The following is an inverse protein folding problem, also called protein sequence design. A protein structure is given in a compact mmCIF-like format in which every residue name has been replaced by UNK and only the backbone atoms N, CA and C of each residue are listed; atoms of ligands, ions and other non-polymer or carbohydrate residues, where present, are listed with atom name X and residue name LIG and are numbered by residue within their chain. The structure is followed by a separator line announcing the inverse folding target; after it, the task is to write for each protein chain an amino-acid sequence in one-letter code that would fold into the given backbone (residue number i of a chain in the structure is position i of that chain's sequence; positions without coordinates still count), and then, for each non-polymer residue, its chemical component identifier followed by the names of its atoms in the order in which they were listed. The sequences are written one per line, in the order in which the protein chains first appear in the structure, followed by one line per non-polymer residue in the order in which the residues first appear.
data_IF_594373324407
#
_entry.id   IF_594373324407
#
_cell.length_a   1.000
_cell.length_b   1.000
_cell.length_c   1.000
_cell.angle_alpha   90.00
_cell.angle_beta   90.00
_cell.angle_gamma   90.00
#
_symmetry.space_group_name_H-M   'P 1'
#
loop_
_entity.id
_entity.type
_entity.pdbx_description
1 polymer ?
#
# COMPACT_ATOMS: atom_id res chain seq x y z
N UNK A 1 -14.82 -27.68 -3.74
CA UNK A 1 -15.04 -27.66 -5.18
C UNK A 1 -15.05 -26.18 -6.10
N UNK A 2 -15.39 -25.36 -4.75
CA UNK A 2 -15.47 -24.33 -5.31
C UNK A 2 -14.45 -22.80 -5.84
N UNK A 3 -13.40 -23.75 -5.52
CA UNK A 3 -11.98 -22.77 -5.58
C UNK A 3 -11.89 -22.80 -7.42
N UNK A 4 -12.65 -24.12 -7.98
CA UNK A 4 -12.55 -23.98 -9.61
C UNK A 4 -13.52 -22.92 -10.33
N UNK A 5 -14.57 -22.60 -9.32
CA UNK A 5 -15.06 -21.73 -9.92
C UNK A 5 -15.09 -20.28 -10.08
N UNK A 6 -14.23 -19.87 -9.77
CA UNK A 6 -13.68 -18.56 -9.81
C UNK A 6 -12.69 -18.34 -10.76
N UNK A 7 -11.72 -19.26 -10.73
CA UNK A 7 -10.62 -20.03 -12.19
C UNK A 7 -12.03 -19.78 -13.08
N UNK A 8 -12.77 -20.70 -13.64
CA UNK A 8 -13.49 -21.15 -14.41
C UNK A 8 -14.28 -20.38 -14.79
N UNK A 9 -15.39 -19.41 -13.98
CA UNK A 9 -16.05 -18.11 -14.20
C UNK A 9 -14.83 -16.90 -14.84
N UNK A 10 -13.79 -16.55 -14.70
CA UNK A 10 -12.68 -15.81 -14.74
C UNK A 10 -12.41 -15.94 -16.46
N UNK A 11 -12.79 -17.61 -16.71
CA UNK A 11 -12.17 -18.00 -18.33
C UNK A 11 -13.61 -17.03 -19.28
N UNK A 12 -14.59 -16.35 -18.96
CA UNK A 12 -16.29 -16.63 -19.72
C UNK A 12 -16.57 -15.16 -19.40
N UNK A 13 -16.00 -14.02 -18.57
CA UNK A 13 -16.03 -12.49 -18.58
C UNK A 13 -15.04 -11.65 -18.76
N UNK A 14 -15.30 -10.76 -19.82
CA UNK A 14 -14.10 -10.04 -20.54
C UNK A 14 -13.95 -8.76 -19.49
N UNK A 15 -14.21 -8.72 -18.11
CA UNK A 15 -14.36 -7.82 -17.48
C UNK A 15 -13.29 -8.14 -16.10
N UNK A 16 -12.69 -7.17 -15.41
CA UNK A 16 -11.97 -7.51 -14.14
C UNK A 16 -13.19 -7.57 -12.83
N UNK A 17 -12.77 -8.37 -11.95
CA UNK A 17 -13.84 -8.03 -10.54
C UNK A 17 -14.04 -7.14 -10.17
N UNK A 18 -14.79 -6.80 -9.03
CA UNK A 18 -15.05 -5.54 -8.82
C UNK A 18 -14.34 -5.58 -7.69
N UNK A 19 -13.78 -4.34 -6.62
CA UNK A 19 -13.16 -4.05 -5.17
C UNK A 19 -13.99 -4.45 -4.56
N UNK A 20 -15.51 -4.47 -4.44
CA UNK A 20 -15.73 -4.93 -3.78
C UNK A 20 -16.25 -6.71 -3.92
N UNK A 21 -16.24 -7.15 -4.66
CA UNK A 21 -15.74 -8.73 -4.88
C UNK A 21 -15.00 -9.36 -4.50
N UNK A 22 -13.68 -8.36 -4.38
CA UNK A 22 -12.32 -9.31 -3.85
C UNK A 22 -12.36 -9.31 -2.74
N UNK A 23 -12.69 -8.11 -1.81
CA UNK A 23 -13.09 -7.14 -0.48
C UNK A 23 -14.14 -8.15 0.35
N UNK A 24 -15.17 -7.85 -0.37
CA UNK A 24 -16.47 -7.93 0.32
C UNK A 24 -17.02 -9.60 0.63
N UNK A 25 -16.78 -10.09 -0.48
CA UNK A 25 -17.24 -11.40 -0.79
C UNK A 25 -17.83 -12.17 0.81
N UNK A 26 -19.07 -12.93 0.46
CA UNK A 26 -20.18 -12.65 1.72
C UNK A 26 -19.36 -13.74 3.00
N UNK A 27 -19.02 -14.36 3.12
CA UNK A 27 -18.34 -15.47 4.55
C UNK A 27 -17.32 -14.31 4.67
N UNK A 28 -17.84 -13.61 5.69
CA UNK A 28 -17.04 -12.87 6.62
C UNK A 28 -17.40 -13.30 8.16
N UNK A 29 -17.95 -14.42 8.26
CA UNK A 29 -18.45 -15.52 9.48
C UNK A 29 -17.18 -16.31 9.82
N UNK A 30 -16.58 -16.43 11.58
CA UNK A 30 -15.75 -17.19 11.65
C UNK A 30 -14.35 -16.55 11.70
N UNK A 31 -13.96 -15.04 11.30
CA UNK A 31 -13.12 -14.37 11.18
C UNK A 31 -13.48 -13.06 12.72
N UNK A 32 -12.52 -12.52 12.98
CA UNK A 32 -11.84 -11.40 13.94
C UNK A 32 -12.20 -10.38 12.84
N UNK A 33 -13.02 -9.20 13.53
CA UNK A 33 -13.02 -7.80 13.32
C UNK A 33 -12.30 -7.13 14.05
N UNK A 34 -11.83 -5.33 13.38
CA UNK A 34 -10.82 -4.50 14.42
C UNK A 34 -12.29 -3.76 14.74
N UNK A 35 -12.49 -4.25 16.27
CA UNK A 35 -13.86 -3.90 16.98
C UNK A 35 -13.50 -2.54 17.56
N UNK A 36 -11.54 -2.36 18.29
CA UNK A 36 -11.80 -1.83 19.27
C UNK A 36 -9.31 -1.65 19.00
N UNK A 37 -9.15 -0.86 19.63
CA UNK A 37 -7.79 -0.70 19.57
C UNK A 37 -6.95 -2.05 20.07
N UNK A 38 -5.74 -2.18 19.03
CA UNK A 38 -4.91 -3.52 19.18
C UNK A 38 -3.96 -2.99 20.07
N UNK A 39 -3.59 -3.74 21.32
CA UNK A 39 -2.53 -3.57 22.49
C UNK A 39 -1.03 -4.07 21.28
N UNK A 40 -0.53 -3.34 20.47
CA UNK A 40 0.75 -3.86 19.57
C UNK A 40 1.60 -4.02 20.51
N UNK A 41 2.38 -5.45 20.07
CA UNK A 41 3.29 -6.11 20.49
C UNK A 41 4.06 -6.82 19.64
N UNK A 42 5.67 -5.97 19.34
CA UNK A 42 6.57 -6.20 17.76
C UNK A 42 7.55 -7.38 18.92
N UNK A 43 7.97 -8.14 17.94
CA UNK A 43 8.04 -8.12 16.84
C UNK A 43 7.58 -9.14 15.96
N UNK A 44 5.92 -9.50 17.16
CA UNK A 44 5.05 -10.31 16.73
C UNK A 44 4.25 -9.62 15.68
N UNK A 45 3.57 -8.51 16.19
CA UNK A 45 2.57 -7.87 15.28
C UNK A 45 3.40 -7.44 13.77
N UNK A 46 4.70 -7.77 13.52
CA UNK A 46 5.22 -7.72 12.32
C UNK A 46 5.02 -9.16 11.38
N UNK A 47 4.10 -9.63 11.85
CA UNK A 47 4.05 -11.29 11.50
C UNK A 47 2.70 -11.36 11.20
N UNK A 48 2.36 -12.78 10.53
CA UNK A 48 0.49 -12.50 10.41
C UNK A 48 -0.05 -12.76 11.67
N UNK A 49 -1.58 -12.38 11.11
CA UNK A 49 -2.35 -12.24 11.48
C UNK A 49 -3.88 -13.17 11.14
N UNK A 50 -3.80 -14.52 11.12
CA UNK A 50 -4.74 -15.25 10.32
C UNK A 50 -5.92 -15.24 11.29
N UNK A 51 -6.25 -14.92 12.15
CA UNK A 51 -7.73 -14.89 12.90
C UNK A 51 -9.03 -13.73 11.68
N UNK A 52 -8.00 -12.64 10.77
CA UNK A 52 -8.31 -11.97 9.70
C UNK A 52 -8.71 -12.43 8.75
N UNK A 53 -9.42 -11.85 8.02
CA UNK A 53 -9.69 -12.34 6.44
C UNK A 53 -8.16 -11.75 5.68
N UNK A 54 -8.32 -10.33 5.47
CA UNK A 54 -7.37 -10.02 5.05
C UNK A 54 -6.15 -9.27 5.93
N UNK A 55 -4.53 -9.29 5.35
CA UNK A 55 -3.58 -8.76 5.92
C UNK A 55 -2.50 -8.26 4.38
N UNK A 56 -2.65 -7.03 4.56
CA UNK A 56 -1.05 -6.72 3.65
C UNK A 56 -0.01 -6.04 4.72
N UNK A 57 1.52 -5.69 3.73
CA UNK A 57 2.62 -5.64 3.95
C UNK A 57 2.58 -4.78 2.36
N UNK A 58 3.08 -3.63 2.81
CA UNK A 58 2.77 -2.61 1.68
C UNK A 58 4.35 -1.98 1.59
N UNK A 59 4.87 -2.06 0.62
CA UNK A 59 6.30 -1.11 0.41
C UNK A 59 6.40 -0.25 -0.84
N UNK A 60 6.65 1.13 -0.50
CA UNK A 60 7.08 2.40 -1.39
C UNK A 60 8.11 2.88 -1.30
N UNK A 61 8.93 3.43 -2.51
CA UNK A 61 9.62 4.25 -2.32
C UNK A 61 10.69 5.16 -3.56
N UNK A 62 11.23 6.02 -3.52
CA UNK A 62 11.89 6.74 -3.96
C UNK A 62 13.60 7.27 -4.42
N UNK A 63 14.20 6.18 -4.99
CA UNK A 63 15.41 5.68 -4.64
C UNK A 63 16.48 6.26 -6.02
N UNK A 64 17.74 6.83 -5.73
CA UNK A 64 18.35 7.29 -7.00
C UNK A 64 20.17 6.52 -6.89
N UNK A 65 20.54 6.50 -7.79
CA UNK A 65 21.75 6.12 -8.47
C UNK A 65 22.87 7.55 -8.19
N UNK A 66 23.82 7.46 -8.38
CA UNK A 66 25.27 8.12 -8.58
C UNK A 66 24.84 8.63 -9.53
N UNK A 67 24.16 8.59 -10.72
CA UNK A 67 24.39 9.29 -11.84
C UNK A 67 22.99 10.13 -12.14
N UNK A 68 22.42 10.25 -11.12
CA UNK A 68 20.92 11.12 -11.12
C UNK A 68 19.86 10.14 -11.96
N UNK A 69 19.72 8.94 -12.32
CA UNK A 69 18.74 8.03 -12.64
C UNK A 69 17.51 7.93 -11.33
N UNK A 70 16.79 8.20 -11.39
CA UNK A 70 15.52 8.25 -10.31
C UNK A 70 14.79 6.66 -10.87
N UNK A 71 14.58 6.02 -9.55
CA UNK A 71 13.50 5.24 -9.53
C UNK A 71 12.24 4.90 -8.39
N UNK A 72 10.80 4.75 -9.14
CA UNK A 72 10.02 4.78 -8.33
C UNK A 72 10.35 3.05 -7.77
N UNK A 73 9.63 2.34 -6.52
CA UNK A 73 9.34 1.21 -6.53
C UNK A 73 8.56 1.24 -5.83
N UNK A 74 7.54 -0.34 -6.42
CA UNK A 74 6.47 -0.71 -4.90
C UNK A 74 6.50 -2.16 -4.75
N UNK A 75 6.13 -2.86 -3.81
CA UNK A 75 5.99 -4.06 -3.42
C UNK A 75 5.14 -4.55 -2.59
N UNK A 76 4.40 -5.24 -2.43
CA UNK A 76 2.98 -4.98 -1.97
C UNK A 76 2.47 -6.87 -1.70
N UNK A 77 2.50 -7.64 -0.65
CA UNK A 77 2.25 -8.84 -0.26
C UNK A 77 0.77 -8.76 0.15
N UNK A 78 0.05 -9.45 -0.24
CA UNK A 78 -1.58 -9.82 0.70
C UNK A 78 -2.04 -11.04 0.75
N UNK A 79 -2.26 -11.50 2.14
CA UNK A 79 -3.03 -12.66 2.28
C UNK A 79 -4.24 -12.59 2.40
N UNK A 80 -4.78 -13.50 1.32
CA UNK A 80 -6.44 -13.55 2.04
C UNK A 80 -6.53 -15.01 2.16
N UNK A 81 -7.66 -15.40 3.35
CA UNK A 81 -8.22 -16.35 3.63
C UNK A 81 -9.47 -16.53 2.52
N UNK A 82 -9.10 -18.45 2.93
CA UNK A 82 -10.14 -19.10 1.97
C UNK A 82 -11.25 -19.85 2.85
N UNK A 83 -10.70 -19.33 4.26
CA UNK A 83 -11.29 -20.46 5.40
C UNK A 83 -11.09 -19.82 6.79
N UNK A 84 -11.98 -19.61 7.64
CA UNK A 84 -11.31 -19.15 9.08
C UNK A 84 -11.11 -20.58 10.03
N UNK A 85 -11.38 -21.77 9.38
CA UNK A 85 -10.61 -22.94 9.84
C UNK A 85 -9.74 -23.31 8.97
N UNK A 86 -8.13 -24.06 9.61
CA UNK A 86 -7.64 -24.65 8.67
C UNK A 86 -8.55 -26.05 8.44
N UNK A 87 -7.77 -26.55 7.24
CA UNK A 87 -8.25 -28.10 6.88
C UNK A 87 -8.03 -28.96 7.14
N UNK A 88 -8.87 -29.74 7.79
CA UNK A 88 -8.12 -31.26 8.67
C UNK A 88 -8.21 -31.83 7.36
N UNK A 89 -6.52 -31.82 7.02
CA UNK A 89 -6.14 -32.68 5.70
C UNK A 89 -4.57 -32.76 5.88
N UNK A 90 -4.19 -33.88 6.11
CA UNK A 90 -2.69 -34.10 6.08
C UNK A 90 -1.95 -34.65 4.55
N UNK A 91 -1.99 -32.97 4.01
CA UNK A 91 -1.23 -32.70 2.48
C UNK A 91 -0.66 -31.64 2.60
N UNK A 92 1.03 -31.48 2.43
CA UNK A 92 1.73 -30.25 2.28
C UNK A 92 1.16 -29.54 1.59
N UNK A 93 -0.23 -29.67 0.23
CA UNK A 93 -0.34 -28.86 -0.51
C UNK A 93 -1.91 -28.30 0.05
N UNK A 94 -2.68 -28.68 0.82
CA UNK A 94 -3.76 -28.21 1.73
C UNK A 94 -2.96 -26.68 2.34
N UNK A 95 -4.17 -25.61 1.76
CA UNK A 95 -3.74 -23.93 1.98
C UNK A 95 -5.83 -23.83 2.35
N UNK A 96 -5.62 -22.93 3.43
CA UNK A 96 -6.70 -22.20 3.95
C UNK A 96 -6.26 -20.50 3.29
N UNK A 97 -5.11 -20.21 3.03
CA UNK A 97 -4.91 -19.21 2.85
C UNK A 97 -4.06 -18.89 1.63
N UNK A 98 -4.50 -17.68 0.49
CA UNK A 98 -3.61 -17.62 -0.75
C UNK A 98 -2.63 -16.18 -0.34
N UNK A 99 -1.27 -16.29 -1.02
CA UNK A 99 -0.78 -15.07 -0.98
C UNK A 99 -0.53 -14.50 -2.25
N UNK A 100 -0.99 -13.49 -2.66
CA UNK A 100 -1.03 -12.43 -3.54
C UNK A 100 -0.02 -11.13 -3.26
N UNK A 101 0.79 -11.05 -4.62
CA UNK A 101 1.53 -10.61 -4.96
C UNK A 101 1.55 -9.21 -5.86
N UNK A 102 2.15 -8.03 -5.91
CA UNK A 102 2.24 -6.70 -6.98
C UNK A 102 3.84 -6.59 -6.58
N UNK A 103 4.33 -6.43 -7.79
CA UNK A 103 6.02 -5.48 -7.63
C UNK A 103 5.92 -4.80 -9.06
N UNK A 104 6.48 -3.56 -8.66
CA UNK A 104 6.69 -2.46 -9.54
C UNK A 104 7.70 -1.64 -9.52
N UNK A 105 8.48 -1.29 -10.96
CA UNK A 105 8.81 -0.06 -10.76
C UNK A 105 9.45 1.02 -11.61
N UNK A 106 9.10 1.98 -11.25
CA UNK A 106 8.99 3.58 -12.32
C UNK A 106 10.44 3.88 -12.64
N UNK A 107 11.05 3.50 -13.50
CA UNK A 107 12.17 4.23 -14.68
C UNK A 107 12.13 5.20 -15.24
N UNK A 108 11.84 6.52 -13.84
CA UNK A 108 11.84 7.87 -13.86
C UNK A 108 12.66 8.89 -15.64
N UNK A 109 13.34 8.41 -15.49
CA UNK A 109 13.99 8.51 -16.73
C UNK A 109 14.36 8.39 -17.87
N UNK A 110 14.09 6.61 -17.87
CA UNK A 110 13.73 6.38 -19.09
C UNK A 110 11.71 6.33 -19.29
N UNK A 111 11.11 7.26 -18.40
CA UNK A 111 9.43 6.96 -18.36
C UNK A 111 8.55 5.35 -18.69
N UNK A 112 9.32 4.72 -18.05
CA UNK A 112 9.20 3.45 -18.08
C UNK A 112 8.44 2.90 -16.81
N UNK A 113 6.86 2.14 -16.56
CA UNK A 113 6.83 1.14 -15.95
C UNK A 113 7.48 -0.14 -16.07
N UNK A 114 7.17 -0.66 -15.13
CA UNK A 114 7.55 -2.54 -14.86
C UNK A 114 6.75 -2.91 -13.85
N UNK A 115 5.81 -3.98 -14.23
CA UNK A 115 5.18 -5.05 -12.90
C UNK A 115 4.50 -5.84 -13.42
N UNK A 116 4.60 -6.55 -12.19
CA UNK A 116 4.14 -8.27 -12.31
C UNK A 116 3.21 -8.53 -11.55
N UNK A 117 2.05 -8.88 -11.53
CA UNK A 117 1.40 -10.15 -10.50
C UNK A 117 1.54 -11.14 -10.19
N UNK A 118 1.99 -11.98 -8.75
CA UNK A 118 2.41 -13.22 -8.68
C UNK A 118 0.76 -13.85 -7.72
N UNK A 119 0.96 -15.26 -7.82
CA UNK A 119 -0.56 -15.81 -6.83
C UNK A 119 0.20 -17.08 -6.59
N UNK A 120 0.56 -17.31 -5.16
CA UNK A 120 0.82 -18.81 -4.67
C UNK A 120 0.11 -19.21 -3.31
N UNK A 121 -0.30 -20.36 -3.08
CA UNK A 121 -0.25 -20.89 -1.80
C UNK A 121 0.26 -20.70 -0.53
N UNK A 122 -0.20 -20.80 0.65
CA UNK A 122 0.56 -20.91 1.96
C UNK A 122 0.68 -22.22 2.09
N UNK A 123 1.17 -23.13 1.07
CA UNK A 123 1.73 -24.36 1.58
C UNK A 123 2.64 -24.96 0.83
N UNK A 124 3.67 -26.09 0.93
CA UNK A 124 5.23 -26.56 0.07
C UNK A 124 6.02 -25.29 -0.06
N UNK A 125 5.78 -24.32 1.55
CA UNK A 125 6.91 -23.49 1.22
C UNK A 125 7.20 -22.22 0.24
N UNK A 126 6.14 -22.13 -0.95
CA UNK A 126 5.97 -21.14 -1.83
C UNK A 126 5.69 -20.32 -1.26
N UNK A 127 4.93 -19.79 -0.46
CA UNK A 127 4.10 -18.31 -0.01
C UNK A 127 3.45 -18.38 1.67
N UNK A 128 4.22 -17.51 2.29
CA UNK A 128 4.10 -17.22 3.82
C UNK A 128 4.54 -16.23 4.39
N UNK A 129 4.33 -16.03 5.84
CA UNK A 129 4.48 -14.96 6.65
C UNK A 129 4.73 -15.45 7.88
N UNK A 130 5.62 -15.12 9.16
CA UNK A 130 6.19 -15.82 9.92
C UNK A 130 6.99 -14.89 10.72
N UNK A 131 7.55 -14.86 12.24
CA UNK A 131 7.59 -13.89 13.36
C UNK A 131 8.58 -15.46 14.07
N UNK A 132 9.67 -15.84 13.98
CA UNK A 132 10.28 -16.60 15.02
C UNK A 132 11.77 -16.17 15.73
N UNK A 133 12.63 -16.90 15.79
CA UNK A 133 13.88 -16.13 16.58
C UNK A 133 14.52 -15.47 15.80
N UNK A 134 14.44 -15.97 14.35
CA UNK A 134 15.66 -15.15 12.99
C UNK A 134 14.64 -13.47 12.87
N UNK A 135 13.39 -14.01 14.05
CA UNK A 135 12.74 -12.11 13.59
C UNK A 135 11.50 -12.17 12.57
N UNK A 136 10.97 -10.69 12.11
CA UNK A 136 9.85 -11.17 10.83
C UNK A 136 10.89 -11.67 9.61
N UNK A 137 9.68 -12.55 8.69
CA UNK A 137 9.56 -13.11 7.26
C UNK A 137 8.25 -12.54 7.04
N UNK A 138 8.12 -12.43 5.31
CA UNK A 138 7.24 -12.72 4.50
C UNK A 138 7.51 -13.11 2.89
N UNK A 139 7.00 -13.74 2.57
CA UNK A 139 7.36 -14.55 0.87
C UNK A 139 6.76 -14.73 -0.12
N UNK A 140 6.73 -14.48 -1.23
CA UNK A 140 6.00 -15.49 -2.19
C UNK A 140 6.73 -15.37 -3.21
N UNK A 141 7.28 -17.24 -3.70
CA UNK A 141 8.47 -17.84 -3.83
C UNK A 141 9.74 -17.34 -3.69
N UNK A 142 10.66 -16.60 -4.87
CA UNK A 142 11.63 -15.51 -4.84
C UNK A 142 11.49 -14.44 -4.03
N UNK A 143 10.25 -13.78 -3.96
CA UNK A 143 10.08 -12.42 -3.58
C UNK A 143 9.95 -12.77 -1.76
N UNK A 144 10.84 -12.04 -1.42
CA UNK A 144 10.67 -11.71 0.23
C UNK A 144 10.86 -10.40 0.89
N UNK A 145 10.80 -9.84 2.04
CA UNK A 145 11.07 -9.03 3.34
C UNK A 145 11.46 -10.08 4.67
N UNK A 146 12.43 -10.00 4.95
CA UNK A 146 13.16 -10.10 6.30
C UNK A 146 13.41 -9.17 7.17
N UNK A 147 13.03 -9.54 8.68
CA UNK A 147 14.14 -8.36 9.33
C UNK A 147 15.89 -8.59 9.51
N UNK A 148 16.02 -7.95 9.54
CA UNK A 148 17.82 -8.37 9.75
C UNK A 148 17.96 -7.20 11.23
N UNK A 149 19.49 -7.69 11.48
CA UNK A 149 19.90 -6.28 12.86
C UNK A 149 20.13 -5.25 12.04
N UNK A 150 19.74 -3.81 12.80
CA UNK A 150 19.89 -2.46 12.07
C UNK A 150 21.42 -2.25 11.94
N UNK A 151 21.88 -1.87 11.06
CA UNK A 151 22.93 -1.40 10.26
C UNK A 151 23.13 -0.03 10.46
N UNK A 152 22.44 0.89 10.77
CA UNK A 152 22.43 2.23 11.66
C UNK A 152 22.07 2.35 12.96
N UNK A 153 22.22 3.42 13.90
CA UNK A 153 21.84 3.57 14.98
C UNK A 153 20.27 4.54 14.60
N UNK A 154 19.04 3.81 14.45
CA UNK A 154 18.14 4.24 14.69
C UNK A 154 17.79 5.53 15.89
N UNK A 155 17.16 6.14 14.91
CA UNK A 155 17.13 7.64 15.94
C UNK A 155 15.64 7.28 16.78
N UNK A 156 15.25 6.09 17.17
CA UNK A 156 14.10 6.40 17.89
C UNK A 156 14.09 5.98 19.26
N UNK A 157 14.00 6.89 19.76
CA UNK A 157 14.05 6.61 21.38
C UNK A 157 14.40 5.74 22.55
N UNK A 158 15.22 4.62 22.18
CA UNK A 158 16.33 3.71 22.58
C UNK A 158 15.56 2.04 23.38
N UNK A 159 13.90 2.44 22.52
CA UNK A 159 13.32 0.97 22.65
C UNK A 159 13.44 0.58 21.57
N UNK A 160 13.34 -1.25 21.68
CA UNK A 160 13.86 -2.28 20.39
C UNK A 160 12.29 -1.99 19.43
N UNK A 161 11.43 -1.53 19.82
CA UNK A 161 9.93 -1.51 19.16
C UNK A 161 10.21 -0.33 17.82
N UNK A 162 10.85 0.89 17.90
CA UNK A 162 11.73 1.90 17.20
C UNK A 162 12.40 1.40 16.11
N UNK A 163 12.77 0.67 16.07
CA UNK A 163 14.19 0.08 15.09
C UNK A 163 13.94 -0.92 14.41
N UNK A 164 13.40 -1.02 13.29
CA UNK A 164 13.04 -2.12 12.66
C UNK A 164 14.33 -1.88 10.90
N UNK A 165 15.09 -2.29 11.02
CA UNK A 165 15.42 -2.71 9.88
C UNK A 165 15.34 -4.06 9.11
N UNK A 166 15.22 -3.88 7.39
CA UNK A 166 14.52 -5.25 6.91
C UNK A 166 15.78 -4.96 5.34
N UNK A 167 15.27 -6.45 4.77
CA UNK A 167 16.38 -6.58 3.62
C UNK A 167 15.15 -7.03 2.54
N UNK A 168 14.38 -6.62 1.85
CA UNK A 168 13.52 -6.44 0.80
C UNK A 168 14.26 -7.16 -0.33
N UNK A 169 13.58 -8.14 -0.96
CA UNK A 169 14.71 -8.66 -2.30
C UNK A 169 13.19 -9.10 -3.36
N UNK A 170 12.94 -8.80 -4.35
CA UNK A 170 11.99 -9.03 -5.38
C UNK A 170 12.82 -8.98 -7.03
N UNK A 171 12.40 -10.19 -7.85
CA UNK A 171 13.55 -10.80 -8.53
C UNK A 171 12.76 -11.21 -9.77
N UNK A 172 12.27 -10.77 -11.12
CA UNK A 172 12.28 -10.97 -12.41
C UNK A 172 12.96 -11.24 -13.43
N UNK A 173 13.17 -11.82 -14.69
CA UNK A 173 13.91 -11.86 -15.38
C UNK A 173 14.65 -10.57 -15.86
N UNK A 174 13.66 -9.55 -16.27
CA UNK A 174 13.80 -8.18 -16.52
C UNK A 174 14.29 -7.10 -15.54
N UNK A 175 13.87 -7.33 -14.57
CA UNK A 175 13.67 -5.86 -13.47
C UNK A 175 14.05 -6.78 -12.11
N UNK A 176 14.79 -6.21 -11.63
CA UNK A 176 14.78 -6.48 -9.73
C UNK A 176 15.16 -5.56 -8.74
N UNK A 177 14.96 -5.66 -7.84
CA UNK A 177 14.88 -4.57 -6.03
C UNK A 177 15.56 -5.74 -5.29
N UNK A 178 16.91 -5.18 -4.88
CA UNK A 178 17.21 -6.22 -3.66
C UNK A 178 18.14 -4.68 -2.93
N UNK A 179 17.14 -4.00 -1.66
CA UNK A 179 17.25 -3.37 -0.85
C UNK A 179 17.20 -3.68 0.66
N UNK A 180 18.43 -2.86 1.75
CA UNK A 180 18.38 -2.66 3.13
C UNK A 180 17.01 -1.51 3.19
N UNK A 181 16.19 -1.64 4.16
CA UNK A 181 15.47 -0.63 4.58
C UNK A 181 15.93 -0.20 6.08
N UNK A 182 15.99 0.86 6.43
CA UNK A 182 16.07 0.93 8.29
C UNK A 182 15.50 1.62 8.94
N UNK A 183 14.88 2.01 10.12
CA UNK A 183 14.11 2.88 10.25
C UNK A 183 14.76 4.64 10.77
N UNK A 184 14.26 5.64 10.61
CA UNK A 184 14.97 7.06 11.00
C UNK A 184 13.93 7.46 11.80
N UNK A 185 12.37 7.14 11.94
CA UNK A 185 11.84 7.59 12.80
C UNK A 185 11.08 6.03 13.53
N UNK A 186 10.28 6.16 14.77
CA UNK A 186 9.49 5.32 15.50
C UNK A 186 8.19 5.05 14.72
N UNK A 187 7.70 4.24 15.01
CA UNK A 187 6.63 3.11 13.99
C UNK A 187 5.27 4.89 14.46
N UNK A 188 4.61 5.04 13.45
CA UNK A 188 2.97 5.61 13.70
C UNK A 188 2.36 4.52 13.28
N UNK A 189 1.17 4.48 14.50
CA UNK A 189 0.08 3.94 14.84
C UNK A 189 -0.89 4.88 14.01
N UNK A 190 -1.90 4.20 13.12
CA UNK A 190 -2.78 4.72 12.27
C UNK A 190 -4.23 5.08 12.70
N UNK A 191 -4.97 6.37 12.75
CA UNK A 191 -6.08 6.43 13.12
C UNK A 191 -6.33 6.68 14.85
N UNK A 192 -7.20 5.69 15.21
CA UNK A 192 -7.28 5.98 16.95
C UNK A 192 -6.29 4.62 17.54
N UNK A 193 -5.41 5.05 18.02
CA UNK A 193 -4.35 4.02 18.51
C UNK A 193 -4.19 2.54 17.52
N UNK A 194 -3.68 2.90 16.29
CA UNK A 194 -3.83 1.85 15.24
C UNK A 194 -5.22 1.19 14.88
N UNK A 195 -6.24 1.81 15.62
CA UNK A 195 -7.46 1.22 14.79
C UNK A 195 -8.07 2.33 13.53
N UNK A 196 -7.72 2.11 12.23
CA UNK A 196 -8.26 2.82 11.53
C UNK A 196 -9.41 2.28 10.70
N UNK A 197 -10.69 3.20 11.24
CA UNK A 197 -12.13 2.85 10.46
C UNK A 197 -11.86 3.41 9.25
N UNK A 198 -12.86 2.76 8.07
CA UNK A 198 -13.07 2.50 6.87
C UNK A 198 -14.77 3.47 6.51
N UNK A 199 -15.24 2.62 7.29
CA UNK A 199 -16.97 3.22 7.43
C UNK A 199 -17.43 3.29 8.38
N UNK A 200 -18.70 3.81 8.73
CA UNK A 200 -19.85 4.00 9.93
C UNK A 200 -19.56 2.43 10.63
N UNK A 201 -19.44 1.32 10.03
CA UNK A 201 -19.94 0.20 10.36
C UNK A 201 -18.95 -0.22 11.24
N UNK A 202 -19.70 -0.99 12.61
CA UNK A 202 -18.96 -1.68 13.40
C UNK A 202 -18.10 -2.35 12.72
N UNK A 203 -16.79 -2.63 12.91
CA UNK A 203 -15.12 -3.64 12.77
C UNK A 203 -15.03 -3.54 11.48
N UNK A 204 -15.98 -2.79 10.40
CA UNK A 204 -15.40 -2.47 9.02
C UNK A 204 -14.22 -1.25 9.23
N UNK A 205 -13.04 -1.71 9.47
CA UNK A 205 -12.05 -1.04 9.93
C UNK A 205 -10.95 -2.05 10.30
N UNK A 206 -10.12 -1.55 10.34
CA UNK A 206 -8.50 -2.17 9.99
C UNK A 206 -7.69 -2.06 11.32
N UNK A 207 -6.43 -3.04 11.96
CA UNK A 207 -5.33 -2.70 12.77
C UNK A 207 -3.85 -1.75 11.57
N UNK A 208 -3.90 -0.96 12.04
CA UNK A 208 -2.81 -0.36 10.57
C UNK A 208 -1.85 0.31 11.34
N UNK A 209 -0.55 0.23 11.01
CA UNK A 209 0.58 0.93 11.56
C UNK A 209 1.35 1.31 10.82
N UNK A 210 2.72 2.24 10.54
CA UNK A 210 3.49 2.97 9.17
C UNK A 210 4.76 3.07 9.47
N UNK A 211 5.78 2.48 8.75
CA UNK A 211 7.18 3.32 8.89
C UNK A 211 7.17 4.47 8.01
N UNK A 212 7.51 5.65 8.46
CA UNK A 212 6.69 6.30 7.52
C UNK A 212 8.30 7.00 7.15
N UNK A 213 9.38 6.54 7.46
CA UNK A 213 10.61 7.29 6.92
C UNK A 213 11.43 6.12 7.07
N UNK A 214 11.55 5.46 6.15
CA UNK A 214 12.69 4.43 6.31
C UNK A 214 13.95 4.42 5.10
N UNK A 215 15.28 4.29 5.63
CA UNK A 215 16.44 4.90 4.79
C UNK A 215 16.97 3.45 3.86
N UNK A 216 16.97 4.06 2.36
CA UNK A 216 16.82 2.32 1.45
C UNK A 216 18.15 2.83 0.74
N UNK A 217 18.81 2.07 0.64
CA UNK A 217 20.16 1.35 -0.10
C UNK A 217 20.23 0.02 -0.35
N UNK A 218 20.79 0.18 -1.71
CA UNK A 218 21.00 -1.56 -2.07
C UNK A 218 20.58 -0.86 -3.90
N UNK A 219 20.74 -2.44 -4.59
CA UNK A 219 20.62 -2.32 -6.02
C UNK A 219 19.21 -2.61 -6.83
N UNK A 220 19.09 -1.56 -7.90
CA UNK A 220 17.99 -2.03 -8.84
C UNK A 220 18.75 -2.42 -9.57
N UNK A 221 17.83 -3.26 -10.70
CA UNK A 221 18.47 -3.99 -11.83
C UNK A 221 16.98 -3.81 -12.94
N UNK A 222 17.28 -3.73 -14.19
CA UNK A 222 16.52 -3.34 -15.42
C UNK A 222 16.91 -3.29 -16.79
N UNK A 223 16.51 -4.64 -17.38
CA UNK A 223 17.30 -5.04 -18.42
C UNK A 223 18.75 -5.90 -18.64
N UNK A 224 18.89 -6.43 -17.00
CA UNK A 224 20.35 -6.61 -17.08
C UNK A 224 21.27 -5.50 -16.27
N UNK A 225 21.38 -4.50 -16.79
CA UNK A 225 21.96 -3.05 -16.09
C UNK A 225 21.33 -2.92 -14.81
N UNK A 226 22.23 -2.97 -13.79
CA UNK A 226 22.32 -2.96 -12.29
C UNK A 226 22.76 -1.37 -11.92
N UNK A 227 22.41 -0.50 -10.78
CA UNK A 227 22.06 0.79 -10.31
C UNK A 227 22.53 0.80 -9.03
N UNK A 228 23.37 0.71 -8.33
CA UNK A 228 23.70 1.05 -7.10
C UNK A 228 23.01 2.68 -6.40
N UNK A 229 21.46 2.22 -5.83
CA UNK A 229 20.74 3.41 -5.40
C UNK A 229 20.91 3.21 -3.54
N UNK A 230 20.39 4.80 -3.10
CA UNK A 230 20.10 4.67 -1.69
C UNK A 230 18.64 6.39 -2.55
N UNK A 231 17.93 6.39 -1.07
CA UNK A 231 17.10 7.06 -0.84
C UNK A 231 15.88 7.05 0.25
N UNK A 232 14.72 7.22 0.00
CA UNK A 232 13.79 6.62 0.87
C UNK A 232 12.37 5.81 0.76
N UNK A 233 12.15 5.26 1.27
CA UNK A 233 10.78 4.14 1.31
C UNK A 233 10.12 4.41 2.66
N UNK A 234 8.67 3.80 2.58
CA UNK A 234 7.86 3.85 3.61
C UNK A 234 7.24 2.30 3.33
N UNK A 235 6.76 1.90 4.72
CA UNK A 235 6.21 0.72 4.73
C UNK A 235 4.90 1.01 5.40
N UNK A 236 4.12 0.00 5.06
CA UNK A 236 2.60 0.19 5.50
C UNK A 236 2.68 -1.46 6.25
N UNK A 237 1.59 -1.65 7.16
CA UNK A 237 1.32 -2.67 7.66
C UNK A 237 -0.35 -2.95 7.93
N UNK A 238 -1.21 -2.99 7.35
CA UNK A 238 -2.59 -3.69 7.81
C UNK A 238 -3.44 -4.85 7.45
N UNK A 239 -4.31 -5.21 8.63
CA UNK A 239 -5.21 -6.32 8.57
C UNK A 239 -6.29 -6.43 8.97
N UNK A 240 -7.27 -6.82 8.56
CA UNK A 240 -8.93 -6.56 8.71
C UNK A 240 -9.80 -7.87 8.23
N UNK A 241 -10.71 -7.83 8.28
CA UNK A 241 -12.01 -8.50 7.88
C UNK A 241 -12.79 -6.84 7.79
N UNK A 242 -12.78 -6.16 6.94
CA UNK A 242 -12.97 -5.01 6.44
C UNK A 242 -13.32 -5.26 4.90
N UNK A 243 -14.32 -4.56 4.36
CA UNK A 243 -14.29 -3.69 2.91
C UNK A 243 -15.14 -2.33 2.66
N UNK A 244 -14.83 -2.47 1.23
CA UNK A 244 -15.54 -0.90 1.21
C UNK A 244 -17.16 -0.75 1.99
N UNK A 245 -17.62 0.16 2.59
CA UNK A 245 -18.91 0.62 3.28
C UNK A 245 -20.02 0.91 2.08
N UNK A 246 -20.82 0.96 2.17
CA UNK A 246 -22.57 1.27 1.76
C UNK A 246 -21.79 2.62 0.47
N UNK A 247 -21.88 2.30 -0.79
CA UNK A 247 -21.21 3.93 -1.30
C UNK A 247 -20.24 4.08 -1.49
N UNK A 248 -19.30 3.34 -1.65
CA UNK A 248 -18.02 3.91 -1.30
C UNK A 248 -17.22 3.09 -2.62
N UNK A 249 -16.57 3.67 -3.30
CA UNK A 249 -16.54 2.78 -4.63
C UNK A 249 -14.55 2.49 -4.60
N UNK A 250 -14.25 3.25 -3.98
CA UNK A 250 -12.71 3.13 -3.59
C UNK A 250 -11.85 3.79 -2.90
N UNK A 251 -10.75 4.10 -2.91
CA UNK A 251 -9.90 5.24 -1.73
C UNK A 251 -8.61 5.76 -3.24
N UNK A 252 -8.35 7.06 -2.31
CA UNK A 252 -7.06 7.67 -3.18
C UNK A 252 -5.99 7.60 -1.93
N UNK A 253 -4.85 7.19 -1.91
CA UNK A 253 -3.99 7.08 -0.80
C UNK A 253 -2.94 7.62 -0.90
N UNK A 254 -1.94 8.52 -0.50
CA UNK A 254 -1.16 9.27 -0.26
C UNK A 254 -0.15 8.53 0.83
N UNK A 255 1.03 8.68 0.46
CA UNK A 255 2.04 8.39 1.68
C UNK A 255 3.43 9.96 0.97
N UNK A 256 3.62 10.76 2.00
CA UNK A 256 4.27 12.13 1.23
C UNK A 256 5.00 12.11 2.23
N UNK A 257 7.23 12.31 1.94
CA UNK A 257 8.54 12.21 2.48
C UNK A 257 8.75 13.62 1.98
N UNK A 258 8.48 14.82 3.34
CA UNK A 258 9.20 16.17 2.96
C UNK A 258 10.70 16.07 3.38
N UNK A 259 11.51 17.29 2.72
CA UNK A 259 12.50 17.61 2.72
C UNK A 259 12.67 18.52 3.92
N UNK A 260 11.82 18.97 4.76
CA UNK A 260 11.89 19.44 6.17
C UNK A 260 12.27 17.79 7.41
N UNK A 261 11.66 17.04 6.68
CA UNK A 261 11.91 15.69 7.78
C UNK A 261 10.48 15.10 8.21
N UNK A 262 9.04 15.58 7.77
CA UNK A 262 7.96 15.48 8.54
C UNK A 262 7.51 14.42 7.16
N UNK A 263 6.34 13.79 7.62
CA UNK A 263 5.57 12.94 6.49
C UNK A 263 3.82 13.54 6.41
N UNK A 264 3.24 13.15 5.38
CA UNK A 264 1.68 13.28 5.59
C UNK A 264 1.70 11.45 4.80
N UNK A 265 0.55 10.71 5.89
CA UNK A 265 -0.32 9.84 4.99
C UNK A 265 -1.99 10.32 5.36
N UNK A 266 -2.19 9.72 4.16
CA UNK A 266 -3.44 10.83 4.05
C UNK A 266 -4.30 9.35 3.00
N UNK A 267 -5.72 9.33 3.51
CA UNK A 267 -6.52 8.51 2.24
C UNK A 267 -7.93 9.14 2.50
N UNK A 268 -8.57 9.21 1.01
CA UNK A 268 -9.99 9.43 0.79
C UNK A 268 -10.52 8.51 0.75
N UNK A 269 -11.84 7.84 1.81
CA UNK A 269 -12.39 7.11 0.92
C UNK A 269 -13.33 7.48 -0.36
N UNK A 270 -13.71 7.35 -1.36
CA UNK A 270 -14.63 7.95 -2.35
C UNK A 270 -15.78 6.99 -2.29
N UNK A 271 -16.85 8.12 -2.63
CA UNK A 271 -18.55 7.41 -3.03
C UNK A 271 -18.67 7.23 -4.15
N UNK A 272 -19.84 6.72 -4.47
CA UNK A 272 -20.40 6.50 -5.83
C UNK A 272 -20.77 8.20 -6.09
N UNK A 273 -21.57 9.12 -4.79
CA UNK A 273 -21.72 10.26 -5.16
C UNK A 273 -20.92 11.49 -5.91
N UNK A 274 -19.74 11.19 -5.45
CA UNK A 274 -18.51 12.06 -5.75
C UNK A 274 -18.45 12.71 -4.43
N UNK A 275 -18.42 12.53 -3.20
CA UNK A 275 -18.07 12.59 -2.09
C UNK A 275 -17.08 11.77 -1.51
N UNK A 276 -16.02 12.48 -0.95
CA UNK A 276 -15.18 11.47 0.49
C UNK A 276 -16.38 11.63 1.80
N UNK A 277 -15.88 10.35 1.86
CA UNK A 277 -16.49 9.45 3.02
C UNK A 277 -16.31 10.04 4.50
N UNK A 278 -16.85 10.50 5.15
CA UNK A 278 -15.94 10.65 6.81
C UNK A 278 -15.35 10.43 7.44
N UNK A 279 -15.18 8.98 7.13
CA UNK A 279 -14.18 8.31 7.63
C UNK A 279 -12.79 8.17 6.91
N UNK A 280 -12.57 9.29 6.29
CA UNK A 280 -11.01 9.32 5.76
C UNK A 280 -10.27 10.00 6.68
N UNK A 281 -9.06 9.85 6.50
CA UNK A 281 -8.34 10.21 8.04
C UNK A 281 -7.05 10.10 7.21
N UNK A 282 -5.90 10.55 7.94
CA UNK A 282 -4.50 10.20 8.01
C UNK A 282 -4.12 10.93 9.20
N UNK A 283 -2.46 11.18 9.20
CA UNK A 283 -1.47 11.51 10.05
C UNK A 283 -0.34 12.11 9.53
N UNK A 284 -0.68 13.43 10.34
CA UNK A 284 0.70 14.37 9.88
C UNK A 284 1.76 14.04 11.09
N UNK A 285 3.68 13.44 10.63
CA UNK A 285 3.64 12.82 11.51
C UNK A 285 5.53 14.22 11.32
N UNK A 286 5.32 14.76 12.37
CA UNK A 286 6.49 15.58 12.65
C UNK A 286 8.39 15.17 12.73
N UNK A 287 8.90 16.03 11.99
CA UNK A 287 10.49 15.38 12.23
C UNK A 287 11.02 15.10 13.03
N UNK A 288 10.23 15.28 14.63
CA UNK A 288 10.77 14.56 15.72
C UNK A 288 10.36 13.31 16.44
N UNK A 289 9.63 12.80 15.36
CA UNK A 289 8.31 11.58 15.92
C UNK A 289 7.13 12.05 16.48
N UNK A 290 6.68 13.64 16.59
CA UNK A 290 6.10 13.32 16.84
C UNK A 290 4.11 13.61 16.01
N UNK A 291 3.25 12.66 15.90
CA UNK A 291 1.80 12.49 15.71
C UNK A 291 0.84 13.18 15.89
N UNK A 292 0.54 13.71 14.69
CA UNK A 292 -0.81 14.22 14.74
C UNK A 292 -1.79 14.03 13.80
N UNK A 293 -3.52 12.81 14.08
CA UNK A 293 -4.23 12.55 13.41
C UNK A 293 -4.72 13.56 13.05
N UNK A 294 -5.28 12.78 11.67
CA UNK A 294 -6.09 14.43 10.80
C UNK A 294 -7.84 13.34 10.51
N UNK A 295 -8.65 14.50 10.80
CA UNK A 295 -10.23 13.89 10.33
C UNK A 295 -10.39 14.39 8.96
N UNK A 296 -11.84 13.97 8.15
CA UNK A 296 -12.24 14.52 6.94
C UNK A 296 -12.60 15.66 7.15
N UNK A 297 -12.36 16.76 8.14
CA UNK A 297 -12.26 18.00 7.92
C UNK A 297 -11.07 19.06 8.17
N UNK A 298 -10.20 18.08 8.18
CA UNK A 298 -8.81 19.07 8.66
C UNK A 298 -7.86 18.46 7.00
N UNK A 299 -8.06 17.98 6.22
CA UNK A 299 -7.50 18.14 4.72
C UNK A 299 -8.43 17.96 3.51
N UNK A 300 -8.00 19.22 3.01
CA UNK A 300 -8.61 19.00 1.70
C UNK A 300 -8.00 18.94 0.29
N UNK A 301 -8.57 17.61 -0.21
CA UNK A 301 -8.09 17.42 -1.65
C UNK A 301 -8.88 17.89 -2.61
N UNK A 302 -8.04 18.48 -3.75
CA UNK A 302 -8.62 18.76 -4.69
C UNK A 302 -7.79 18.24 -6.09
N UNK A 303 -8.85 17.61 -6.99
CA UNK A 303 -8.06 17.05 -8.06
C UNK A 303 -7.66 18.19 -9.05
N UNK A 304 -6.49 18.40 -9.53
CA UNK A 304 -6.50 19.58 -10.53
C UNK A 304 -6.45 19.30 -12.06
N UNK A 305 -5.71 18.07 -12.34
CA UNK A 305 -5.53 17.37 -14.03
C UNK A 305 -5.71 15.95 -13.61
N UNK A 306 -6.47 15.77 -14.73
CA UNK A 306 -5.89 13.74 -14.62
C UNK A 306 -5.65 13.36 -15.83
N UNK A 307 -5.02 12.21 -15.75
CA UNK A 307 -4.48 11.01 -16.69
C UNK A 307 -5.51 10.24 -17.29
N UNK A 308 -5.43 9.62 -18.58
CA UNK A 308 -6.06 8.58 -18.99
C UNK A 308 -5.34 7.34 -19.28
N UNK A 309 -5.40 6.10 -18.99
CA UNK A 309 -4.17 5.20 -19.58
C UNK A 309 -4.46 4.68 -20.55
N UNK A 310 -3.77 4.77 -21.64
CA UNK A 310 -3.74 4.05 -23.09
C UNK A 310 -3.96 2.39 -23.17
N UNK A 311 -3.49 1.71 -21.46
CA UNK A 311 -3.30 -0.10 -21.79
C UNK A 311 -5.25 -0.07 -21.34
N UNK A 312 -5.65 0.50 -20.76
CA UNK A 312 -7.43 0.28 -19.69
C UNK A 312 -7.84 1.47 -20.15
N UNK A 313 -7.65 2.40 -20.34
CA UNK A 313 -8.85 3.58 -21.20
C UNK A 313 -9.71 4.57 -19.87
N UNK A 314 -8.94 3.36 -18.25
CA UNK A 314 -9.34 4.32 -17.22
C UNK A 314 -8.59 6.05 -16.87
N UNK A 315 -9.82 6.65 -16.74
CA UNK A 315 -9.03 8.26 -16.19
C UNK A 315 -8.80 7.95 -14.63
N UNK A 316 -7.73 8.64 -14.20
CA UNK A 316 -7.00 8.81 -13.20
C UNK A 316 -6.64 10.21 -12.60
N UNK A 317 -7.05 10.72 -11.60
CA UNK A 317 -6.37 11.74 -11.03
C UNK A 317 -5.29 11.68 -11.18
N UNK A 318 -4.15 13.14 -11.69
CA UNK A 318 -2.70 13.11 -12.04
C UNK A 318 -2.08 14.66 -11.64
N UNK A 319 -2.61 14.95 -11.21
CA UNK A 319 -2.64 16.55 -10.45
C UNK A 319 -3.30 16.68 -8.94
N UNK A 320 -2.82 17.09 -8.14
CA UNK A 320 -3.87 17.24 -6.61
C UNK A 320 -3.18 18.13 -5.97
N UNK A 321 -3.94 19.27 -5.30
CA UNK A 321 -3.86 20.65 -4.46
C UNK A 321 -4.22 19.78 -3.06
N UNK A 322 -3.17 19.38 -1.86
CA UNK A 322 -3.86 19.12 -0.83
C UNK A 322 -3.24 20.16 0.03
N UNK A 323 -4.62 20.72 0.76
CA UNK A 323 -4.63 21.51 1.80
C UNK A 323 -5.09 21.21 3.36
N UNK A 324 -3.72 21.30 4.56
CA UNK A 324 -4.41 21.51 5.65
C UNK A 324 -4.33 22.81 6.60
N UNK A 325 -5.71 23.57 6.70
CA UNK A 325 -5.42 25.38 7.26
C UNK A 325 -4.53 24.90 8.62
N UNK A 326 -5.56 24.22 9.78
CA UNK A 326 -5.06 23.96 10.99
C UNK A 326 -3.49 23.43 11.15
N UNK A 327 -2.54 23.16 10.30
CA UNK A 327 -0.95 22.83 9.74
C UNK A 327 -0.36 23.41 9.54
N UNK A 328 -0.80 24.76 8.72
CA UNK A 328 -0.02 25.61 7.89
C UNK A 328 0.33 25.04 6.57
N UNK A 329 -0.10 24.08 5.72
CA UNK A 329 0.28 23.17 4.84
C UNK A 329 -0.79 23.05 3.74
N UNK A 330 0.10 23.67 2.75
CA UNK A 330 -0.58 23.66 1.34
C UNK A 330 0.44 23.20 0.39
N UNK A 331 0.00 22.06 -0.35
CA UNK A 331 1.12 21.48 -1.24
C UNK A 331 -0.01 21.00 -2.64
N UNK A 332 1.13 20.77 -3.24
CA UNK A 332 0.81 20.59 -5.16
C UNK A 332 1.71 19.08 -5.06
N UNK A 333 0.82 17.66 -5.41
CA UNK A 333 1.38 16.44 -5.74
C UNK A 333 1.17 16.57 -6.87
N UNK A 334 2.26 15.71 -8.06
CA UNK A 334 2.51 15.59 -9.23
C UNK A 334 3.23 13.80 -9.54
N UNK A 335 2.49 13.58 -10.09
CA UNK A 335 3.21 11.88 -10.46
C UNK A 335 4.78 12.75 -11.53
N UNK A 336 5.87 11.42 -11.29
CA UNK A 336 7.26 11.32 -11.19
C UNK A 336 7.22 10.78 -13.29
N UNK A 337 6.08 10.31 -13.42
CA UNK A 337 5.50 9.62 -14.65
C UNK A 337 4.22 9.10 -14.50
N UNK A 338 3.52 9.75 -15.27
CA UNK A 338 2.03 10.06 -15.72
C UNK A 338 1.61 8.44 -15.88
N UNK A 339 2.19 7.44 -16.42
CA UNK A 339 1.92 5.72 -16.65
C UNK A 339 2.47 4.82 -15.26
N UNK A 340 1.66 4.71 -14.74
CA UNK A 340 2.48 4.01 -13.69
C UNK A 340 0.46 2.84 -13.07
N UNK A 341 -0.08 2.79 -14.42
CA UNK A 341 -1.20 1.91 -14.16
C UNK A 341 -0.21 0.71 -13.51
N UNK A 342 -0.86 -0.43 -13.13
CA UNK A 342 -0.96 -1.71 -12.54
C UNK A 342 -2.03 -2.58 -13.71
N UNK A 343 -1.28 -2.58 -15.20
CA UNK A 343 -2.42 -2.65 -16.10
C UNK A 343 -2.80 -4.36 -16.96
N UNK A 344 -1.77 -5.07 -15.90
CA UNK A 344 -1.75 -6.54 -16.49
C UNK A 344 -2.14 -7.69 -15.25
N UNK A 345 -2.64 -6.26 -13.87
CA UNK A 345 -3.12 -7.51 -12.84
C UNK A 345 -5.10 -7.52 -12.92
N UNK A 346 -4.99 -8.40 -12.30
CA UNK A 346 -6.67 -8.96 -11.80
C UNK A 346 -7.70 -7.41 -11.53
N UNK A 347 -7.38 -6.92 -10.89
CA UNK A 347 -7.76 -5.47 -10.56
C UNK A 347 -6.44 -4.19 -10.31
N UNK A 348 -6.89 -3.26 -11.74
CA UNK A 348 -6.45 -1.99 -12.08
C UNK A 348 -6.38 -1.15 -10.62
N UNK A 349 -4.86 -0.92 -9.96
CA UNK A 349 -4.61 0.14 -9.49
C UNK A 349 -3.60 1.28 -10.38
N UNK A 350 -3.95 2.50 -9.93
CA UNK A 350 -2.84 3.46 -10.49
C UNK A 350 -1.73 3.47 -8.56
N UNK A 351 -0.53 3.26 -9.38
CA UNK A 351 0.53 2.86 -8.10
C UNK A 351 1.73 3.75 -8.45
N UNK A 352 1.73 4.86 -8.10
CA UNK A 352 2.52 5.86 -8.76
C UNK A 352 3.62 7.19 -7.68
N UNK A 353 4.85 6.79 -7.83
CA UNK A 353 5.93 7.40 -7.26
C UNK A 353 5.33 9.02 -7.58
N UNK A 354 5.13 10.02 -7.00
CA UNK A 354 5.27 11.37 -7.08
C UNK A 354 5.73 12.29 -6.63
N UNK A 355 5.85 13.81 -7.32
CA UNK A 355 6.69 14.68 -6.35
C UNK A 355 5.76 15.41 -6.03
N UNK A 356 6.45 16.35 -4.54
CA UNK A 356 5.56 17.52 -4.30
C UNK A 356 6.15 18.45 -3.93
N UNK A 357 5.96 19.71 -3.71
CA UNK A 357 5.82 21.34 -3.42
C UNK A 357 5.01 21.76 -3.18
N UNK A 358 5.34 22.81 -2.34
CA UNK A 358 4.42 23.77 -1.92
C UNK A 358 4.98 24.79 -0.90
N UNK A 359 4.04 24.81 0.27
CA UNK A 359 4.65 25.64 2.09
C UNK A 359 3.95 24.73 3.04
N UNK A 360 4.80 24.92 4.35
CA UNK A 360 4.72 24.37 5.21
C UNK A 360 4.95 25.43 6.18
N UNK A 361 4.10 25.67 7.29
CA UNK A 361 4.51 26.83 8.22
C UNK A 361 5.23 27.90 8.10
N UNK A 362 4.32 28.73 6.47
CA UNK A 362 4.51 29.79 5.65
C UNK A 362 6.52 29.66 5.16
N UNK A 363 7.30 28.54 5.12
CA UNK A 363 8.06 27.91 4.48
C UNK A 363 7.65 27.15 3.24
N UNK A 364 8.61 27.31 2.21
CA UNK A 364 8.93 26.38 1.00
C UNK A 364 8.88 24.86 1.74
N UNK A 365 8.39 24.07 1.04
CA UNK A 365 8.39 22.57 1.54
C UNK A 365 8.41 22.04 -0.46
N UNK A 366 9.32 20.85 -0.31
CA UNK A 366 9.77 19.79 -1.35
C UNK A 366 9.37 18.58 -0.56
N UNK A 367 9.22 17.79 -1.69
CA UNK A 367 9.40 16.05 -1.28
C UNK A 367 8.88 15.25 -2.18
N UNK A 368 9.38 13.95 -2.13
CA UNK A 368 8.35 12.76 -2.86
C UNK A 368 7.66 12.06 -2.13
N UNK A 369 6.83 10.97 -2.79
CA UNK A 369 6.06 9.48 -1.98
C UNK A 369 5.56 9.05 -3.34
N UNK A 370 4.52 8.40 -3.11
CA UNK A 370 3.34 7.30 -3.46
C UNK A 370 1.96 7.82 -3.24
N UNK A 371 1.13 7.66 -4.08
CA UNK A 371 -0.06 7.76 -4.45
C UNK A 371 -0.93 6.02 -5.18
N UNK A 372 -1.46 5.82 -4.46
CA UNK A 372 -2.20 4.51 -4.55
C UNK A 372 -3.45 4.77 -5.06
N UNK A 373 -4.42 4.38 -6.23
CA UNK A 373 -5.54 4.90 -6.54
C UNK A 373 -6.03 3.48 -7.21
N UNK A 374 -7.43 3.52 -6.57
CA UNK A 374 -8.22 2.05 -6.44
C UNK A 374 -10.04 2.38 -7.35
N UNK A 375 -10.51 1.73 -7.69
CA UNK A 375 -11.61 1.47 -8.22
C UNK A 375 -12.27 2.49 -9.24
N UNK A 376 -11.36 3.05 -9.60
CA UNK A 376 -11.63 4.30 -11.06
C UNK A 376 -11.85 3.74 -12.74
N UNK A 377 -12.33 1.45 -12.11
CA UNK A 377 -13.09 1.34 -13.74
C UNK A 377 -14.45 1.93 -13.27
N UNK A 378 -15.09 1.95 -12.19
CA UNK A 378 -16.94 2.33 -12.17
C UNK A 378 -16.85 3.58 -12.90
N UNK A 379 -15.97 4.73 -12.72
CA UNK A 379 -15.87 6.13 -13.62
C UNK A 379 -16.42 5.63 -15.13
N UNK A 380 -16.21 5.08 -16.14
CA UNK A 380 -16.26 4.72 -17.39
C UNK A 380 -17.81 4.21 -17.38
N UNK A 381 -18.61 3.62 -16.57
CA UNK A 381 -19.54 2.66 -17.13
C UNK A 381 -20.90 3.56 -16.97
N UNK A 382 -20.99 4.68 -15.80
CA UNK A 382 -21.88 5.45 -15.84
C UNK A 382 -21.44 6.51 -16.78
N UNK A 383 -20.55 6.67 -17.11
CA UNK A 383 -20.73 7.85 -18.28
C UNK A 383 -20.92 7.51 -19.71
N UNK A 384 -20.43 6.40 -19.96
CA UNK A 384 -21.74 5.40 -20.90
C UNK A 384 -23.27 4.90 -21.01
N UNK A 385 -23.80 5.63 -19.76
CA UNK A 385 -25.59 6.00 -19.29
C UNK A 385 -25.94 6.93 -20.45
N UNK A 386 -26.00 7.49 -21.45
CA UNK A 386 -27.36 8.77 -21.47
C UNK A 386 -28.49 7.96 -20.84
N UNK A 387 -29.02 9.50 -20.31
CA UNK A 387 -30.33 9.49 -20.08
C UNK A 387 -31.27 9.10 -21.58
N UNK A 388 -31.93 7.66 -21.19
CA UNK A 388 -32.97 7.60 -22.31
C UNK A 388 -34.45 8.82 -22.46
N UNK A 389 -34.34 9.24 -23.70
CA UNK A 389 -35.13 10.29 -24.36
C UNK A 389 -36.73 9.52 -24.44
#
# INVERSE_FOLDING_TARGET
MSALFVAASMARAQESPSLEAVLGGDEVAGYARAQRPHPFTFPLDHGPHPQFKHEWWYFTGNVSDGHGRDFGFQLTFFRIALSPNKPVRDSAWAADQVYMGHFALSDIGAQRFLHVQRFSRAAAGLAGAQVDDDGFRVWLENWQVRQVAPDLDCLGGGNATDCLAMRLAAIEPDFALNLSLSSLKPLVLQGEAGLSRKSPQPGNASHYYSFTRLAAHGEVSVAGQRSDVSGLAWMDREWSTSALGEGQVGWDWFALQFDDGSELMWYDMRRADGRVDPNSQGVLAAADGAVTRLDAADVQVQVIDWWRSPHSGIRYPAHWRLVAPQHDLSIEVVPRQADQELHETVMKYWEGAVSVSGTRAGRSVAGTGYVELAGYQHDQADAGRRPND
#
